data_IF_629434490759
#
_entry.id   IF_629434490759
#
_cell.length_a   1.000
_cell.length_b   1.000
_cell.length_c   1.000
_cell.angle_alpha   90.00
_cell.angle_beta   90.00
_cell.angle_gamma   90.00
#
_symmetry.space_group_name_H-M   'P 1'
#
loop_
_entity.id
_entity.type
_entity.pdbx_description
1 polymer ?
#
# COMPACT_ATOMS: atom_id res chain seq x y z
N UNK A 1 -2.95 -78.13 -54.04
CA UNK A 1 -3.52 -76.52 -53.77
C UNK A 1 -3.11 -76.19 -52.53
N UNK A 2 -2.55 -75.05 -52.09
CA UNK A 2 -2.17 -74.95 -50.73
C UNK A 2 -2.17 -73.52 -50.46
N UNK A 3 -3.47 -73.31 -49.77
CA UNK A 3 -3.81 -71.45 -49.44
C UNK A 3 -3.14 -71.45 -48.40
N UNK A 4 -1.89 -70.50 -48.56
CA UNK A 4 -1.35 -69.60 -47.86
C UNK A 4 -1.84 -68.97 -46.71
N UNK A 5 -2.05 -68.81 -45.13
CA UNK A 5 -2.45 -67.82 -44.67
C UNK A 5 -1.68 -66.63 -43.92
N UNK A 6 -1.66 -65.76 -44.43
CA UNK A 6 -0.81 -64.55 -44.05
C UNK A 6 -1.71 -64.08 -42.66
N UNK A 7 -1.08 -64.29 -41.14
CA UNK A 7 -1.25 -64.13 -40.13
C UNK A 7 -0.34 -62.17 -40.27
N UNK A 8 -1.62 -61.54 -40.20
CA UNK A 8 -0.74 -59.73 -39.87
C UNK A 8 -0.89 -59.93 -38.31
N UNK A 9 0.37 -59.31 -37.83
CA UNK A 9 1.24 -58.93 -36.26
C UNK A 9 0.22 -57.54 -36.64
N UNK A 10 -0.39 -57.40 -35.59
CA UNK A 10 -0.88 -56.14 -35.28
C UNK A 10 -0.17 -55.38 -34.03
N UNK A 11 0.95 -54.52 -34.63
CA UNK A 11 1.83 -54.17 -33.31
C UNK A 11 0.84 -52.95 -32.57
N UNK A 12 1.00 -52.83 -31.48
CA UNK A 12 0.11 -52.47 -30.37
C UNK A 12 0.90 -50.82 -30.14
N UNK A 13 0.86 -49.59 -30.30
CA UNK A 13 1.99 -49.05 -30.34
C UNK A 13 1.66 -47.71 -28.68
N UNK A 14 2.25 -48.19 -27.59
CA UNK A 14 1.30 -47.81 -26.41
C UNK A 14 2.15 -45.90 -26.95
N UNK A 15 1.33 -45.30 -26.41
CA UNK A 15 1.76 -43.52 -26.15
C UNK A 15 1.99 -43.52 -25.12
N UNK A 16 2.81 -42.91 -24.33
CA UNK A 16 3.17 -42.80 -22.56
C UNK A 16 2.16 -41.52 -22.59
N UNK A 17 1.05 -41.87 -21.33
CA UNK A 17 0.34 -40.37 -20.89
C UNK A 17 1.43 -39.14 -20.45
N UNK A 18 1.77 -38.41 -21.15
CA UNK A 18 2.76 -37.39 -20.32
C UNK A 18 1.60 -36.32 -19.30
N UNK A 19 2.39 -36.99 -18.07
CA UNK A 19 1.28 -36.23 -17.05
C UNK A 19 2.20 -34.88 -16.82
N UNK A 20 1.31 -33.63 -17.12
CA UNK A 20 1.66 -32.06 -17.16
C UNK A 20 1.43 -32.03 -15.66
N UNK A 21 2.45 -32.38 -14.87
CA UNK A 21 2.14 -31.76 -13.68
C UNK A 21 2.35 -29.76 -13.91
N UNK A 22 0.73 -29.69 -13.13
CA UNK A 22 0.61 -27.85 -12.85
C UNK A 22 1.73 -27.40 -11.71
N UNK A 23 2.72 -26.76 -11.88
CA UNK A 23 3.72 -26.16 -11.09
C UNK A 23 2.58 -25.00 -10.78
N UNK A 24 1.83 -25.02 -9.75
CA UNK A 24 1.46 -23.94 -8.81
C UNK A 24 2.16 -22.79 -8.57
N UNK A 25 3.00 -21.87 -9.26
CA UNK A 25 3.81 -20.78 -8.97
C UNK A 25 2.76 -19.65 -7.85
N UNK A 26 3.42 -19.77 -6.73
CA UNK A 26 2.86 -19.35 -5.49
C UNK A 26 3.49 -17.78 -6.05
N UNK A 27 2.84 -16.50 -6.05
CA UNK A 27 3.48 -15.60 -6.14
C UNK A 27 4.16 -15.19 -4.87
N UNK A 28 5.09 -14.56 -5.26
CA UNK A 28 5.70 -14.11 -4.12
C UNK A 28 5.45 -13.21 -3.49
N UNK A 29 5.54 -13.21 -1.76
CA UNK A 29 5.26 -12.27 -0.44
C UNK A 29 5.86 -10.76 -1.28
N UNK A 30 6.64 -10.82 -1.59
CA UNK A 30 7.87 -9.65 -2.41
C UNK A 30 6.61 -8.90 -3.18
N UNK A 31 5.76 -9.41 -4.07
CA UNK A 31 5.14 -8.77 -4.73
C UNK A 31 4.31 -7.40 -4.19
N UNK A 32 3.45 -8.17 -2.93
CA UNK A 32 2.77 -7.06 -1.79
C UNK A 32 3.64 -6.39 -1.23
N UNK A 33 4.70 -6.31 -0.78
CA UNK A 33 5.69 -5.21 -0.26
C UNK A 33 6.27 -4.00 -1.45
N UNK A 34 6.18 -4.65 -2.50
CA UNK A 34 6.95 -3.39 -3.66
C UNK A 34 4.93 -2.61 -3.76
N UNK A 35 4.15 -3.60 -3.90
CA UNK A 35 2.92 -3.04 -3.77
C UNK A 35 2.21 -1.46 -3.33
N UNK A 36 2.65 -1.98 -1.36
CA UNK A 36 2.50 -1.10 -0.56
C UNK A 36 3.59 -0.01 -0.66
N UNK A 37 4.82 -0.16 -0.78
CA UNK A 37 5.74 0.62 -1.21
C UNK A 37 5.47 1.78 -1.92
N UNK A 38 5.00 1.48 -3.46
CA UNK A 38 4.78 1.74 -4.82
C UNK A 38 3.42 2.74 -4.54
N UNK A 39 2.82 2.31 -3.84
CA UNK A 39 1.53 3.17 -3.15
C UNK A 39 1.41 3.98 -2.53
N UNK A 40 2.70 4.17 -1.97
CA UNK A 40 2.85 5.09 -0.49
C UNK A 40 3.86 6.33 -1.18
N UNK A 41 4.15 5.90 -2.18
CA UNK A 41 5.42 6.94 -2.67
C UNK A 41 4.50 7.53 -3.91
N UNK A 42 3.28 6.48 -4.32
CA UNK A 42 2.62 7.39 -5.61
C UNK A 42 1.73 8.49 -4.51
N UNK A 43 1.41 7.92 -3.80
CA UNK A 43 0.52 9.04 -2.62
C UNK A 43 1.07 10.51 -2.07
N UNK A 44 2.55 10.32 -1.61
CA UNK A 44 3.62 10.98 -1.24
C UNK A 44 3.84 12.13 -2.39
N UNK A 45 4.20 11.77 -3.73
CA UNK A 45 4.16 12.33 -5.21
C UNK A 45 3.05 13.16 -5.35
N UNK A 46 1.49 12.30 -5.62
CA UNK A 46 0.73 13.21 -6.02
C UNK A 46 0.58 14.57 -4.59
N UNK A 47 0.47 14.41 -3.75
CA UNK A 47 0.30 14.75 -2.51
C UNK A 47 0.92 16.78 -2.61
N UNK A 48 2.41 16.46 -3.11
CA UNK A 48 3.24 17.26 -3.37
C UNK A 48 2.99 18.02 -4.55
N UNK A 49 2.41 16.90 -5.92
CA UNK A 49 2.17 18.22 -6.77
C UNK A 49 0.72 18.65 -6.58
N UNK A 50 -0.04 18.79 -5.41
CA UNK A 50 -1.46 18.96 -5.07
C UNK A 50 -0.78 20.27 -4.35
N UNK A 51 0.31 20.13 -3.93
CA UNK A 51 1.27 21.58 -3.23
C UNK A 51 1.55 22.35 -3.98
N UNK A 52 2.62 21.92 -5.00
CA UNK A 52 3.08 22.72 -5.50
C UNK A 52 2.25 23.55 -7.02
N UNK A 53 0.76 23.02 -7.14
CA UNK A 53 0.04 23.84 -8.01
C UNK A 53 -0.63 25.12 -7.06
N UNK A 54 -0.50 24.43 -5.48
CA UNK A 54 -1.31 25.88 -4.54
C UNK A 54 -0.51 26.88 -4.41
N UNK A 55 0.74 26.91 -4.90
CA UNK A 55 1.82 27.46 -3.98
C UNK A 55 2.55 27.41 -3.54
N UNK A 56 2.57 26.59 -2.99
CA UNK A 56 3.41 25.52 -1.83
C UNK A 56 4.96 24.67 -1.86
N UNK A 57 6.08 24.68 -1.03
CA UNK A 57 7.14 24.13 -1.85
C UNK A 57 6.56 22.50 -1.38
N UNK A 58 7.21 22.06 -2.41
CA UNK A 58 7.16 20.06 -2.07
C UNK A 58 7.82 20.02 -0.71
N UNK A 59 6.95 18.88 0.04
CA UNK A 59 7.83 18.22 1.36
C UNK A 59 8.54 17.11 0.88
N UNK A 60 9.50 17.16 1.68
CA UNK A 60 10.88 15.85 2.00
C UNK A 60 10.28 15.16 2.95
N UNK A 61 10.23 13.31 2.54
CA UNK A 61 9.71 12.55 3.57
C UNK A 61 10.60 12.54 4.45
N UNK A 62 10.10 12.29 5.52
CA UNK A 62 10.89 11.65 7.13
C UNK A 62 11.01 11.00 7.29
N UNK A 63 11.46 9.82 7.81
CA UNK A 63 11.55 8.34 8.32
C UNK A 63 11.19 8.50 9.79
N UNK A 64 11.40 9.76 10.23
CA UNK A 64 10.23 9.04 11.76
C UNK A 64 8.85 9.51 11.46
N UNK A 65 8.62 10.20 10.83
CA UNK A 65 7.25 10.54 10.79
C UNK A 65 6.54 9.28 9.51
N UNK A 66 7.34 8.47 8.86
CA UNK A 66 7.25 7.60 8.03
C UNK A 66 7.22 6.34 9.31
N UNK A 67 8.22 6.21 10.04
CA UNK A 67 7.33 5.08 11.10
C UNK A 67 6.58 5.15 11.81
N UNK A 68 6.15 6.61 12.01
CA UNK A 68 4.44 7.12 13.27
C UNK A 68 2.96 6.54 12.04
N UNK A 69 3.69 6.88 10.72
CA UNK A 69 2.26 6.99 9.88
C UNK A 69 2.23 5.23 9.81
N UNK A 70 3.16 4.60 9.20
CA UNK A 70 3.23 3.16 8.96
C UNK A 70 2.24 2.61 10.48
N UNK A 71 2.85 2.70 11.85
CA UNK A 71 2.56 2.04 12.81
C UNK A 71 1.31 2.22 12.93
N UNK A 72 0.73 3.93 13.02
CA UNK A 72 -0.80 4.10 13.04
C UNK A 72 -1.92 3.58 11.86
N UNK A 73 -1.13 3.42 10.53
CA UNK A 73 -1.87 2.53 9.98
C UNK A 73 -1.97 0.93 9.68
N UNK A 74 -1.36 0.38 10.36
CA UNK A 74 -1.19 -1.07 11.09
C UNK A 74 -1.95 -0.86 12.22
N UNK A 75 -2.04 -0.19 13.26
CA UNK A 75 -3.07 -0.30 14.19
C UNK A 75 -4.69 -0.30 13.63
N UNK A 76 -5.19 1.05 12.68
CA UNK A 76 -6.23 0.88 12.19
C UNK A 76 -6.46 -0.34 11.42
N UNK A 77 -5.45 -0.93 10.46
CA UNK A 77 -5.50 -2.43 9.52
C UNK A 77 -6.03 -3.06 10.65
N UNK A 78 -5.49 -3.30 11.84
CA UNK A 78 -5.06 -4.76 12.81
C UNK A 78 -6.89 -4.71 13.40
N UNK A 79 -6.92 -3.26 13.67
CA UNK A 79 -8.27 -3.63 14.79
C UNK A 79 -9.38 -3.25 14.04
N UNK A 80 -9.63 -2.92 13.05
CA UNK A 80 -10.83 -2.29 12.36
C UNK A 80 -11.28 -1.27 12.50
N UNK A 81 -10.59 -0.39 13.46
CA UNK A 81 -10.90 0.85 14.08
C UNK A 81 -9.90 1.99 12.79
N UNK A 82 -10.99 2.93 12.61
CA UNK A 82 -10.69 4.14 12.04
C UNK A 82 -11.05 5.44 12.28
N UNK A 83 -9.89 6.02 13.14
CA UNK A 83 -9.48 7.34 14.26
C UNK A 83 -8.16 7.76 14.33
N UNK A 84 -8.27 8.96 14.24
CA UNK A 84 -7.16 9.60 14.36
C UNK A 84 -6.05 9.15 16.11
N UNK A 85 -7.05 8.41 17.24
CA UNK A 85 -6.54 8.24 18.21
C UNK A 85 -6.23 6.70 17.92
N UNK A 86 -4.65 6.27 18.47
CA UNK A 86 -4.06 5.10 18.24
C UNK A 86 -3.71 4.17 19.15
N UNK A 87 -3.25 3.21 19.15
CA UNK A 87 -2.59 2.32 20.41
C UNK A 87 -2.46 3.11 21.72
N UNK A 88 -3.32 2.72 23.00
CA UNK A 88 -3.30 3.17 24.18
C UNK A 88 -3.92 4.67 24.54
N UNK A 89 -4.37 4.80 23.66
CA UNK A 89 -5.35 6.64 23.35
C UNK A 89 -3.95 7.55 22.56
N UNK A 90 -2.90 6.90 22.26
CA UNK A 90 -2.04 8.24 21.48
C UNK A 90 -2.90 9.16 20.29
N UNK A 91 -2.19 10.36 20.72
CA UNK A 91 -2.76 11.23 19.49
C UNK A 91 -1.15 11.01 18.35
N UNK A 92 -1.59 12.06 17.16
CA UNK A 92 -0.54 11.57 16.40
C UNK A 92 0.73 12.39 16.43
N UNK A 93 0.56 13.53 17.65
CA UNK A 93 1.72 13.84 18.25
C UNK A 93 2.92 13.00 19.18
N UNK A 94 2.23 12.21 20.17
CA UNK A 94 2.59 11.34 20.28
C UNK A 94 3.25 10.26 19.90
N UNK A 95 2.57 10.02 18.44
CA UNK A 95 3.19 8.72 18.18
C UNK A 95 4.54 9.25 17.15
N UNK A 96 4.17 10.89 16.78
CA UNK A 96 5.65 11.40 15.77
C UNK A 96 6.52 11.49 17.36
N UNK A 97 6.34 11.71 17.90
CA UNK A 97 7.53 11.62 19.44
C UNK A 97 8.18 10.70 20.02
N UNK A 98 7.14 9.34 19.75
CA UNK A 98 7.45 8.30 20.29
C UNK A 98 8.78 8.02 18.99
N UNK A 99 8.55 8.07 18.00
CA UNK A 99 9.52 8.21 16.59
C UNK A 99 10.46 9.38 16.47
N UNK A 100 10.79 9.48 17.65
CA UNK A 100 11.78 10.67 17.55
C UNK A 100 11.31 12.18 16.82
N UNK A 101 10.48 12.17 16.55
CA UNK A 101 10.11 13.81 15.65
C UNK A 101 8.85 14.35 16.50
N UNK A 102 9.54 15.77 17.20
CA UNK A 102 8.97 16.82 17.72
C UNK A 102 8.12 17.66 17.47
N UNK A 103 8.29 18.28 16.30
CA UNK A 103 7.92 19.07 15.19
C UNK A 103 6.31 18.63 14.56
N UNK A 104 5.68 17.68 15.17
CA UNK A 104 4.39 17.50 14.04
C UNK A 104 3.48 18.33 14.33
N UNK A 105 2.64 18.39 12.92
CA UNK A 105 1.72 19.05 12.79
C UNK A 105 0.40 18.98 12.79
N UNK A 106 0.19 17.72 11.92
CA UNK A 106 -1.16 17.66 11.31
C UNK A 106 -1.20 16.20 10.86
N UNK A 107 -2.49 15.54 11.07
CA UNK A 107 -2.55 14.27 10.32
C UNK A 107 -3.85 14.27 9.46
N UNK A 108 -3.70 13.43 8.12
CA UNK A 108 -4.69 12.77 7.49
C UNK A 108 -4.83 11.81 7.47
N UNK A 109 -6.15 10.65 7.81
CA UNK A 109 -6.41 9.63 7.60
C UNK A 109 -7.37 8.92 6.61
N UNK A 110 -7.14 7.91 5.91
CA UNK A 110 -8.09 7.09 4.92
C UNK A 110 -8.01 5.78 4.94
N UNK A 111 -9.68 5.41 4.56
CA UNK A 111 -9.59 3.60 4.47
C UNK A 111 -10.44 3.17 3.23
N UNK A 112 -10.06 2.45 2.54
CA UNK A 112 -10.66 1.98 1.65
C UNK A 112 -10.53 2.26 -0.56
N UNK A 113 -9.68 3.17 -0.34
CA UNK A 113 -9.80 3.69 -1.42
C UNK A 113 -8.18 3.23 -1.95
N UNK A 114 -8.35 2.22 -3.47
CA UNK A 114 -7.50 1.65 -3.65
C UNK A 114 -6.37 2.60 -4.90
N UNK A 115 -6.19 3.19 -4.94
CA UNK A 115 -5.21 4.48 -5.85
C UNK A 115 -5.17 4.96 -4.82
N UNK A 116 -3.67 5.59 -5.36
CA UNK A 116 -2.96 7.13 -5.07
C UNK A 116 -3.73 8.07 -5.36
N UNK A 117 -4.40 8.84 -6.82
CA UNK A 117 -5.10 9.20 -7.39
C UNK A 117 -6.35 9.77 -6.60
N UNK A 118 -7.36 8.51 -6.12
CA UNK A 118 -8.56 8.40 -5.19
C UNK A 118 -8.25 9.04 -4.08
N UNK A 119 -7.17 8.71 -3.22
CA UNK A 119 -6.86 9.09 -1.74
C UNK A 119 -6.68 10.34 -2.07
N UNK A 120 -5.93 11.22 -2.57
CA UNK A 120 -5.02 12.49 -2.57
C UNK A 120 -6.78 13.38 -3.41
N UNK A 121 -7.26 12.76 -4.38
CA UNK A 121 -8.57 13.50 -4.62
C UNK A 121 -9.70 13.67 -3.47
N UNK A 122 -10.03 12.70 -2.24
CA UNK A 122 -10.68 12.56 -1.45
C UNK A 122 -9.84 13.66 -0.43
N UNK A 123 -8.94 13.47 0.12
CA UNK A 123 -8.57 14.11 0.80
C UNK A 123 -8.44 15.87 0.48
N UNK A 124 -8.55 15.98 -1.18
CA UNK A 124 -8.73 17.54 -1.54
C UNK A 124 -9.79 18.04 -1.81
N UNK A 125 -11.29 17.45 -1.50
CA UNK A 125 -12.33 17.48 -1.36
C UNK A 125 -12.75 17.93 -0.18
N UNK A 126 -12.04 16.86 0.79
CA UNK A 126 -12.80 17.42 2.14
C UNK A 126 -11.79 18.86 2.41
N UNK A 127 -12.86 19.93 3.46
CA UNK A 127 -12.17 20.72 3.77
C UNK A 127 -10.82 20.96 5.32
N UNK A 128 -11.14 19.97 5.66
CA UNK A 128 -9.85 19.39 6.83
C UNK A 128 -8.80 19.16 6.46
N UNK A 129 -8.99 17.56 5.62
CA UNK A 129 -7.83 17.04 5.01
C UNK A 129 -6.64 17.94 4.57
N UNK A 130 -8.23 18.89 3.36
CA UNK A 130 -7.56 19.71 2.10
C UNK A 130 -6.14 20.93 2.95
N UNK A 131 -6.88 21.29 4.16
CA UNK A 131 -5.79 22.11 4.80
C UNK A 131 -4.44 22.21 5.47
N UNK A 132 -4.72 20.68 5.85
CA UNK A 132 -3.32 20.16 5.90
C UNK A 132 -2.34 19.98 5.19
N UNK A 133 -2.69 19.39 4.00
CA UNK A 133 -2.26 18.79 3.12
C UNK A 133 -1.42 20.32 2.14
N UNK A 134 -2.43 20.94 2.00
CA UNK A 134 -2.17 23.05 1.88
C UNK A 134 -1.18 23.57 2.63
N UNK A 135 -0.88 23.11 3.88
CA UNK A 135 -0.09 24.05 5.13
C UNK A 135 1.13 24.52 4.52
N UNK A 136 1.45 25.48 4.36
CA UNK A 136 2.53 26.21 3.51
C UNK A 136 3.83 26.04 4.60
N UNK A 137 3.33 25.91 5.58
CA UNK A 137 4.10 25.98 6.66
C UNK A 137 4.93 24.41 7.13
N UNK A 138 4.45 23.27 6.45
CA UNK A 138 4.81 22.31 6.70
C UNK A 138 6.36 22.05 5.74
N UNK A 139 6.87 21.48 6.39
CA UNK A 139 8.47 20.79 5.87
C UNK A 139 8.95 19.87 5.20
N UNK A 140 8.29 18.79 6.06
CA UNK A 140 8.48 17.43 6.01
C UNK A 140 7.11 16.66 5.95
N UNK A 141 7.11 15.62 5.63
CA UNK A 141 5.71 14.67 5.68
C UNK A 141 6.27 13.11 5.52
N UNK A 142 5.26 12.30 5.57
CA UNK A 142 5.52 11.25 5.38
C UNK A 142 3.86 10.46 5.16
N UNK A 143 3.61 9.24 4.19
CA UNK A 143 2.63 8.54 4.06
C UNK A 143 3.04 7.15 4.59
N UNK A 144 2.00 6.28 5.66
CA UNK A 144 2.04 5.07 5.76
C UNK A 144 1.10 4.57 5.15
N UNK A 145 1.21 3.34 4.07
CA UNK A 145 0.35 2.27 4.12
C UNK A 145 0.18 0.67 4.17
N UNK A 146 -1.16 0.34 4.83
CA UNK A 146 -1.34 -0.68 5.37
C UNK A 146 -2.33 -1.58 5.01
N UNK A 147 -2.15 -2.53 4.48
CA UNK A 147 -3.34 -3.40 3.56
C UNK A 147 -4.17 -4.29 4.62
N UNK A 148 -5.44 -4.33 5.19
CA UNK A 148 -5.64 -5.18 6.15
C UNK A 148 -5.77 -6.64 5.75
N UNK A 149 -5.83 -7.36 6.55
CA UNK A 149 -6.15 -9.28 6.02
C UNK A 149 -7.40 -9.28 4.85
N UNK A 150 -8.72 -8.57 5.59
CA UNK A 150 -9.55 -8.25 4.35
C UNK A 150 -9.04 -7.50 2.78
N UNK A 151 -7.96 -7.26 2.70
CA UNK A 151 -7.59 -6.78 1.36
C UNK A 151 -8.09 -5.21 0.86
N UNK A 152 -8.06 -4.55 2.09
CA UNK A 152 -8.35 -2.50 2.72
C UNK A 152 -7.52 -1.60 2.77
N UNK A 153 -7.11 -1.00 1.85
CA UNK A 153 -5.78 -0.20 2.38
C UNK A 153 -6.27 0.93 3.73
N UNK A 154 -5.17 1.17 4.17
CA UNK A 154 -5.30 2.08 5.48
C UNK A 154 -4.10 3.26 5.20
N UNK A 155 -4.37 4.19 5.15
CA UNK A 155 -3.58 5.54 5.32
C UNK A 155 -3.33 5.78 6.24
N UNK A 156 -2.27 6.80 6.56
CA UNK A 156 -2.17 7.67 7.44
C UNK A 156 -1.10 8.59 6.62
N UNK A 157 -1.30 10.27 6.57
CA UNK A 157 -0.13 11.17 6.41
C UNK A 157 0.12 11.82 7.50
N UNK A 158 1.21 11.91 8.18
CA UNK A 158 1.66 12.50 9.44
C UNK A 158 2.32 13.75 8.50
N UNK A 159 2.39 15.58 9.07
CA UNK A 159 3.17 16.24 8.42
C UNK A 159 3.86 16.99 9.25
N UNK A 160 4.91 17.81 9.28
CA UNK A 160 5.95 18.17 10.12
C UNK A 160 6.75 19.77 9.74
N UNK A 161 7.02 19.98 10.94
CA UNK A 161 7.55 21.87 10.35
C UNK A 161 9.02 21.84 10.38
N UNK A 162 9.64 20.82 10.09
CA UNK A 162 11.40 20.39 10.17
C UNK A 162 11.76 19.83 9.78
#
# INVERSE_FOLDING_TARGET
MQKTLVRRLATLTMVPAALVGMLTIAAPAQAATASFTTLQTQVASLSNKERVKAGCKSLRVNPQLLWAARGHSKYMAKSGRFSHTGTGGSSFIARAEAAGYTAARSENIAWGYRTAPEVVKAWMKSPGHRRNLLDCGAKTFAVGVVISANGTPYYTQDFGSR
#
